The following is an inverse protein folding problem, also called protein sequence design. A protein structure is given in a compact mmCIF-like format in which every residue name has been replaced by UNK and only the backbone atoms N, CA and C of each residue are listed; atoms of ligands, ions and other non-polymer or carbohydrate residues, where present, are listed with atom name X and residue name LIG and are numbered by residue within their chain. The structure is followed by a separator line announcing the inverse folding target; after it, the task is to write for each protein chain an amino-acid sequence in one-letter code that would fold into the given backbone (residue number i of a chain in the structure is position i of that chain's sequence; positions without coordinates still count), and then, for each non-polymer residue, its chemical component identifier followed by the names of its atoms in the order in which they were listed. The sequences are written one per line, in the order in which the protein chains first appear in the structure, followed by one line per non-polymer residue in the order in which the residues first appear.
data_IF_169596669811
#
_entry.id   IF_169596669811
#
_cell.length_a   1.000
_cell.length_b   1.000
_cell.length_c   1.000
_cell.angle_alpha   90.00
_cell.angle_beta   90.00
_cell.angle_gamma   90.00
#
_symmetry.space_group_name_H-M   'P 1'
#
loop_
_entity.id
_entity.type
_entity.pdbx_description
1 polymer ?
#
# COMPACT_ATOMS: atom_id res chain seq x y z
N UNK A 1 26.08 0.52 45.33
CA UNK A 1 25.29 0.81 44.23
C UNK A 1 24.85 0.13 43.38
N UNK A 2 23.42 -0.19 43.32
CA UNK A 2 23.04 -1.06 42.26
C UNK A 2 22.38 -0.46 40.92
N UNK A 3 23.27 -1.42 40.20
CA UNK A 3 22.92 -1.01 38.35
C UNK A 3 21.31 -1.66 38.46
N UNK A 4 20.59 -0.64 38.27
CA UNK A 4 18.90 -1.16 37.78
C UNK A 4 19.35 -0.84 36.20
N UNK A 5 19.69 -2.52 35.75
CA UNK A 5 19.26 -3.23 34.61
C UNK A 5 18.00 -3.04 33.77
N UNK A 6 17.85 -1.87 32.93
CA UNK A 6 16.33 -1.82 32.55
C UNK A 6 16.15 -3.44 32.02
N UNK A 7 15.24 -3.90 31.90
CA UNK A 7 14.74 -4.91 31.46
C UNK A 7 14.15 -4.46 30.44
N UNK A 8 14.62 -4.67 29.06
CA UNK A 8 13.89 -4.23 27.57
C UNK A 8 12.62 -5.39 27.40
N UNK A 9 11.70 -4.79 27.62
CA UNK A 9 10.28 -5.60 27.45
C UNK A 9 10.53 -5.91 26.06
N UNK A 10 9.74 -6.75 25.33
CA UNK A 10 9.74 -7.36 23.99
C UNK A 10 8.68 -6.05 23.64
N UNK A 11 8.81 -6.35 22.30
CA UNK A 11 8.55 -4.83 21.35
C UNK A 11 6.88 -5.30 21.04
N UNK A 12 6.21 -4.20 21.53
CA UNK A 12 4.64 -3.56 21.13
C UNK A 12 4.19 -4.56 19.52
N UNK A 13 3.14 -5.26 19.29
CA UNK A 13 2.69 -5.19 18.05
C UNK A 13 2.97 -4.55 16.91
N UNK A 14 2.58 -3.01 17.69
CA UNK A 14 2.43 -1.64 16.97
C UNK A 14 4.56 -1.43 16.27
N UNK A 15 5.02 -1.68 17.14
CA UNK A 15 6.60 -1.61 17.05
C UNK A 15 6.79 -2.54 16.15
N UNK A 16 6.56 -3.47 16.49
CA UNK A 16 6.96 -4.92 15.30
C UNK A 16 6.56 -4.25 13.85
N UNK A 17 5.28 -3.70 13.45
CA UNK A 17 4.81 -3.42 11.70
C UNK A 17 5.71 -2.18 11.79
N UNK A 18 6.27 -1.10 12.27
CA UNK A 18 6.90 -0.05 12.58
C UNK A 18 8.51 -0.34 11.90
N UNK A 19 8.82 -1.35 12.66
CA UNK A 19 10.17 -2.21 12.50
C UNK A 19 10.03 -2.80 10.76
N UNK A 20 8.86 -3.35 10.44
CA UNK A 20 9.22 -4.08 9.36
C UNK A 20 8.70 -3.43 7.81
N UNK A 21 7.93 -2.37 8.21
CA UNK A 21 7.59 -1.56 6.96
C UNK A 21 8.88 -0.58 6.85
N UNK A 22 9.50 -0.19 8.21
CA UNK A 22 10.96 1.23 7.88
C UNK A 22 12.15 0.28 7.89
N UNK A 23 12.31 -1.16 7.66
CA UNK A 23 13.12 -1.47 7.81
C UNK A 23 14.18 -1.14 6.70
N UNK A 24 15.28 -1.12 6.63
CA UNK A 24 16.54 -0.54 6.13
C UNK A 24 16.43 0.84 5.75
N UNK A 25 15.33 1.80 6.33
CA UNK A 25 15.73 3.21 6.14
C UNK A 25 16.70 4.00 7.17
N UNK A 26 17.06 4.86 6.34
CA UNK A 26 18.05 5.64 7.34
C UNK A 26 16.70 6.67 8.37
N UNK A 27 17.39 6.86 9.07
CA UNK A 27 16.57 7.96 10.48
C UNK A 27 15.77 9.92 9.38
N UNK A 28 16.68 10.07 8.22
CA UNK A 28 16.26 11.09 7.80
C UNK A 28 15.31 10.68 6.89
N UNK A 29 15.15 9.74 6.56
CA UNK A 29 14.24 9.04 5.44
C UNK A 29 12.97 8.54 5.79
N UNK A 30 13.00 8.15 7.18
CA UNK A 30 11.94 8.00 8.29
C UNK A 30 11.66 8.92 8.60
N UNK A 31 11.46 10.17 9.21
CA UNK A 31 11.42 11.78 9.12
C UNK A 31 10.57 12.22 7.82
N UNK A 32 11.39 12.04 6.85
CA UNK A 32 10.98 12.75 5.23
C UNK A 32 9.28 12.06 5.61
N UNK A 33 9.44 10.04 5.20
CA UNK A 33 8.04 9.88 5.02
C UNK A 33 7.11 9.95 5.67
N UNK A 34 7.40 9.94 7.25
CA UNK A 34 6.56 10.53 8.20
C UNK A 34 5.60 11.82 8.17
N UNK A 35 6.58 12.66 8.01
CA UNK A 35 6.20 14.51 7.71
C UNK A 35 5.14 14.04 6.09
N UNK A 36 5.55 13.23 4.98
CA UNK A 36 4.61 13.80 4.03
C UNK A 36 3.38 13.24 4.16
N UNK A 37 4.00 11.53 4.65
CA UNK A 37 2.62 10.90 5.03
C UNK A 37 1.37 11.73 5.24
N UNK A 38 1.96 11.89 6.65
CA UNK A 38 0.77 12.36 7.68
C UNK A 38 -0.07 13.94 7.06
N UNK A 39 0.86 14.32 6.32
CA UNK A 39 0.22 15.43 5.19
C UNK A 39 -0.69 15.10 4.49
N UNK A 40 0.05 13.76 3.79
CA UNK A 40 -0.65 13.16 2.10
C UNK A 40 -2.26 12.15 2.40
N UNK A 41 -2.31 11.94 3.70
CA UNK A 41 -3.39 10.95 4.03
C UNK A 41 -4.76 11.51 4.10
N UNK A 42 -4.98 12.63 4.73
CA UNK A 42 -6.18 13.33 4.74
C UNK A 42 -6.69 13.93 3.36
N UNK A 43 -5.65 13.70 2.19
CA UNK A 43 -6.23 14.56 1.27
C UNK A 43 -7.11 13.87 0.28
N UNK A 44 -7.90 14.54 0.27
CA UNK A 44 -9.19 14.12 -1.19
C UNK A 44 -8.58 13.84 -2.26
N UNK A 45 -7.43 13.67 -3.07
CA UNK A 45 -7.11 14.30 -4.17
C UNK A 45 -5.04 13.09 -3.86
N UNK A 46 -5.13 12.01 -5.08
CA UNK A 46 -3.91 11.56 -5.13
C UNK A 46 -2.50 12.09 -4.67
N UNK A 47 -1.81 12.09 -4.32
CA UNK A 47 -0.65 12.94 -4.08
C UNK A 47 0.58 11.91 -4.07
N UNK A 48 1.47 11.72 -5.06
CA UNK A 48 2.75 11.35 -5.30
C UNK A 48 4.29 11.74 -4.76
N UNK A 49 4.73 11.94 -4.14
CA UNK A 49 6.32 11.38 -3.36
C UNK A 49 7.41 11.23 -3.71
N UNK A 50 8.61 10.85 -4.56
CA UNK A 50 9.72 10.29 -4.46
C UNK A 50 11.08 10.93 -3.43
N UNK A 51 11.43 10.01 -2.90
CA UNK A 51 12.79 10.07 -2.16
C UNK A 51 13.70 9.58 -2.98
N UNK A 52 15.14 9.82 -2.35
CA UNK A 52 16.12 9.36 -1.77
C UNK A 52 16.62 8.60 -0.75
N UNK A 53 17.13 7.69 -0.78
CA UNK A 53 17.87 6.80 0.27
C UNK A 53 18.16 7.55 1.44
N UNK A 54 18.48 8.97 1.31
CA UNK A 54 18.93 9.55 2.66
C UNK A 54 17.66 10.56 2.81
N UNK A 55 16.51 10.28 2.35
CA UNK A 55 15.02 11.38 2.70
C UNK A 55 14.89 12.25 1.57
N UNK A 56 16.00 12.49 1.21
CA UNK A 56 16.00 14.41 0.16
C UNK A 56 15.12 13.92 -0.77
N UNK A 57 14.15 14.72 -0.81
CA UNK A 57 12.88 14.56 -2.03
C UNK A 57 13.77 14.92 -3.64
N UNK A 58 13.16 13.71 -4.06
CA UNK A 58 13.61 14.16 -5.69
C UNK A 58 12.22 14.85 -6.84
N UNK A 59 11.53 14.69 -6.14
CA UNK A 59 10.16 14.60 -7.01
C UNK A 59 8.75 14.78 -6.13
N UNK A 60 7.60 15.30 -6.58
CA UNK A 60 6.75 15.32 -6.00
C UNK A 60 5.56 15.65 -7.38
N UNK A 61 4.20 14.99 -7.19
CA UNK A 61 3.31 15.65 -8.03
C UNK A 61 2.71 17.31 -7.82
N UNK A 62 2.39 17.81 -8.49
CA UNK A 62 1.62 19.15 -8.23
C UNK A 62 0.05 19.01 -8.66
N UNK A 63 -0.19 17.65 -9.02
CA UNK A 63 -1.46 17.39 -9.32
C UNK A 63 -1.65 16.31 -9.70
N UNK A 64 -3.42 15.63 -9.17
CA UNK A 64 -4.06 14.54 -9.06
C UNK A 64 -5.04 14.56 -8.79
N UNK A 65 -6.01 13.83 -9.01
CA UNK A 65 -7.51 13.22 -8.89
C UNK A 65 -8.06 12.37 -7.59
N UNK A 66 -9.83 12.06 -8.15
CA UNK A 66 -9.56 11.19 -6.52
C UNK A 66 -8.80 9.55 -6.85
N UNK A 67 -8.28 9.13 -8.10
CA UNK A 67 -7.83 8.01 -8.21
C UNK A 67 -6.70 7.96 -9.04
N UNK A 68 -5.81 8.72 -9.31
CA UNK A 68 -4.86 9.44 -9.94
C UNK A 68 -3.91 9.97 -9.86
N UNK A 69 -2.73 9.76 -9.97
CA UNK A 69 -1.30 11.16 -9.96
C UNK A 69 -0.25 10.38 -10.67
N UNK A 70 0.74 11.54 -10.92
CA UNK A 70 2.31 11.00 -11.40
C UNK A 70 3.21 12.04 -11.21
N UNK A 71 4.10 11.74 -10.93
CA UNK A 71 5.70 12.27 -11.27
C UNK A 71 5.78 13.18 -12.31
N UNK A 72 6.30 13.95 -12.58
CA UNK A 72 7.18 14.68 -13.91
C UNK A 72 7.58 13.24 -15.07
N UNK A 73 7.01 13.94 -16.35
CA UNK A 73 7.71 12.54 -17.22
C UNK A 73 9.33 12.24 -17.46
N UNK A 74 10.35 13.12 -17.04
CA UNK A 74 11.71 13.29 -17.05
C UNK A 74 12.28 12.79 -16.07
N UNK A 75 11.14 12.17 -15.02
CA UNK A 75 11.92 12.16 -13.45
C UNK A 75 12.70 10.56 -13.01
N UNK A 76 13.92 10.18 -12.91
CA UNK A 76 14.23 9.52 -12.81
C UNK A 76 14.06 8.35 -11.14
N UNK A 77 12.94 7.34 -11.06
CA UNK A 77 12.60 6.75 -10.02
C UNK A 77 13.55 5.71 -9.83
N UNK A 78 14.39 5.22 -10.45
CA UNK A 78 15.63 4.17 -10.59
C UNK A 78 16.51 4.60 -8.37
N UNK A 79 15.81 3.08 -7.62
CA UNK A 79 16.52 3.30 -6.68
C UNK A 79 15.58 4.14 -5.55
N UNK A 80 14.69 5.09 -5.89
CA UNK A 80 14.00 6.15 -4.70
C UNK A 80 12.70 5.31 -4.24
N UNK A 81 12.22 5.90 -3.23
CA UNK A 81 11.38 5.47 -2.36
C UNK A 81 9.93 6.32 -2.20
N UNK A 82 9.12 5.74 -3.40
CA UNK A 82 8.03 6.27 -3.35
C UNK A 82 6.83 6.11 -2.23
N UNK A 83 5.92 7.16 -2.15
CA UNK A 83 4.83 7.34 -1.26
C UNK A 83 3.52 8.04 -1.71
N UNK A 84 2.74 7.82 -1.88
CA UNK A 84 1.44 8.28 -2.33
C UNK A 84 0.03 7.85 -1.70
N UNK A 85 -0.81 8.69 -1.64
CA UNK A 85 -2.00 8.32 -0.59
C UNK A 85 -3.04 8.12 -2.15
N UNK A 86 -3.87 7.13 -1.10
CA UNK A 86 -5.49 6.98 -1.90
C UNK A 86 -6.26 7.18 -0.83
N UNK A 87 -7.21 8.26 -1.33
CA UNK A 87 -7.95 8.86 -0.55
C UNK A 87 -9.07 8.04 -0.73
N UNK A 88 -9.29 6.87 -0.78
CA UNK A 88 -10.85 6.43 -0.59
C UNK A 88 -11.42 6.82 -2.19
N UNK A 89 -11.14 6.83 -2.81
CA UNK A 89 -12.02 7.18 -4.05
C UNK A 89 -12.79 5.70 -4.57
N UNK A 90 -14.41 6.63 -4.38
CA UNK A 90 -15.25 4.89 -4.99
C UNK A 90 -15.87 4.29 -3.56
N UNK A 91 -14.85 4.50 -2.01
CA UNK A 91 -15.29 4.25 -1.61
C UNK A 91 -15.71 5.13 -0.23
N UNK A 92 -17.26 4.63 0.39
CA UNK A 92 -17.95 5.19 1.35
C UNK A 92 -16.77 6.11 2.79
N UNK A 93 -16.07 7.23 3.17
CA UNK A 93 -15.32 7.05 3.65
C UNK A 93 -15.81 7.38 5.40
N UNK A 94 -17.34 7.41 5.47
CA UNK A 94 -17.70 6.97 6.56
C UNK A 94 -17.99 5.99 7.13
N UNK A 95 -17.19 4.83 6.48
CA UNK A 95 -17.22 3.42 6.82
C UNK A 95 -16.07 2.59 6.72
N UNK A 96 -15.51 1.85 7.83
CA UNK A 96 -14.44 1.00 8.19
C UNK A 96 -13.93 0.83 6.54
N UNK A 97 -14.45 0.61 5.80
CA UNK A 97 -13.76 -0.38 4.89
C UNK A 97 -13.81 1.08 3.87
N UNK A 98 -13.90 2.34 3.51
CA UNK A 98 -13.53 3.48 3.60
C UNK A 98 -12.19 4.32 3.81
N UNK A 99 -12.67 4.11 5.15
CA UNK A 99 -11.24 4.80 5.85
C UNK A 99 -10.18 3.52 5.89
N UNK A 100 -10.50 2.14 5.73
CA UNK A 100 -9.34 1.42 5.55
C UNK A 100 -8.51 1.93 4.20
N UNK A 101 -9.14 2.03 3.09
CA UNK A 101 -9.20 1.72 1.66
C UNK A 101 -7.71 1.16 1.08
N UNK A 102 -7.85 0.90 -0.21
CA UNK A 102 -7.14 -0.01 -0.91
C UNK A 102 -5.88 0.21 -0.85
N UNK A 103 -5.32 -1.27 -0.98
CA UNK A 103 -3.78 -1.05 -0.95
C UNK A 103 -3.03 -0.86 -2.46
N UNK A 104 -2.06 -1.25 -3.22
CA UNK A 104 -1.68 -0.77 -4.33
C UNK A 104 -2.51 -1.11 -5.54
N UNK A 105 -2.33 -0.84 -6.85
CA UNK A 105 -2.58 -0.70 -8.13
C UNK A 105 -1.82 -1.89 -8.82
N UNK A 106 -2.56 -2.14 -9.77
CA UNK A 106 -1.58 -2.95 -10.69
C UNK A 106 -0.73 -2.02 -11.29
N UNK A 107 -1.06 -1.32 -11.72
CA UNK A 107 -0.30 0.12 -12.27
C UNK A 107 0.62 0.54 -11.92
N UNK A 108 0.13 0.75 -9.86
CA UNK A 108 1.35 1.15 -9.13
C UNK A 108 2.47 0.19 -9.14
N UNK A 109 2.39 -1.21 -9.31
CA UNK A 109 3.42 -2.34 -8.86
C UNK A 109 4.11 -2.15 -10.74
N UNK A 110 3.33 -2.23 -11.79
CA UNK A 110 4.17 -2.52 -12.91
C UNK A 110 4.78 -0.99 -12.87
N UNK A 111 4.60 0.51 -12.44
CA UNK A 111 5.15 1.42 -12.65
C UNK A 111 6.60 1.45 -11.32
N UNK A 112 6.17 0.58 -10.57
CA UNK A 112 7.44 0.95 -9.53
C UNK A 112 8.56 -0.39 -10.24
N UNK A 113 8.42 -1.27 -10.70
CA UNK A 113 8.81 -2.42 -11.05
C UNK A 113 9.78 -1.97 -12.50
N UNK A 114 9.30 -1.45 -13.20
CA UNK A 114 9.29 -0.43 -14.48
C UNK A 114 10.40 0.18 -14.31
N UNK A 115 10.24 1.42 -13.29
CA UNK A 115 11.24 2.28 -12.78
C UNK A 115 12.18 2.33 -12.18
N UNK A 116 12.23 0.56 -11.85
CA UNK A 116 13.22 0.03 -10.72
C UNK A 116 13.76 0.95 -9.75
N UNK A 117 11.74 1.03 -9.03
CA UNK A 117 12.34 1.66 -7.78
C UNK A 117 12.69 1.20 -6.19
N UNK A 118 12.78 1.28 -5.20
CA UNK A 118 13.70 0.72 -4.31
C UNK A 118 12.16 0.22 -3.32
N UNK A 119 11.55 1.19 -3.38
CA UNK A 119 10.21 0.81 -2.16
C UNK A 119 8.74 1.81 -3.45
N UNK A 120 7.96 1.11 -2.93
CA UNK A 120 6.13 1.41 -3.31
C UNK A 120 5.82 2.23 -1.69
N UNK A 121 5.23 3.19 -1.68
CA UNK A 121 4.22 2.89 -0.21
C UNK A 121 2.83 3.33 -0.66
N UNK A 122 1.93 2.84 -0.10
CA UNK A 122 0.35 3.73 -0.39
C UNK A 122 0.17 4.09 1.35
N UNK A 123 -0.69 5.53 1.61
CA UNK A 123 -1.31 5.42 2.63
C UNK A 123 -2.93 5.91 2.39
N UNK A 124 -3.59 5.21 3.11
CA UNK A 124 -4.32 5.59 3.41
C UNK A 124 -5.07 6.39 4.78
N UNK A 125 -6.49 6.08 5.26
CA UNK A 125 -7.04 6.07 6.19
C UNK A 125 -6.45 5.54 7.41
N UNK A 126 -5.85 4.67 7.52
CA UNK A 126 -6.17 3.52 8.59
C UNK A 126 -4.49 2.74 8.65
N UNK A 127 -3.71 2.75 6.66
CA UNK A 127 -3.18 1.93 6.87
C UNK A 127 -1.94 2.45 6.10
N UNK A 128 -0.49 2.11 5.89
CA UNK A 128 0.55 2.44 5.48
C UNK A 128 0.69 1.10 4.99
N UNK A 129 0.74 0.72 3.58
CA UNK A 129 0.89 -0.18 2.65
C UNK A 129 2.43 -0.07 2.43
N UNK A 130 3.86 -0.94 2.32
CA UNK A 130 5.03 -0.93 1.61
C UNK A 130 5.37 -2.28 0.71
N UNK A 131 6.07 -2.24 -0.14
CA UNK A 131 6.69 -2.92 -1.30
C UNK A 131 7.53 -2.95 -1.63
N UNK A 132 8.46 -3.25 -1.29
CA UNK A 132 10.10 -3.47 -1.28
C UNK A 132 11.06 -4.10 -2.20
N UNK A 133 11.54 -3.55 -3.44
CA UNK A 133 12.49 -4.38 -4.00
C UNK A 133 13.44 -5.42 -3.13
N UNK A 134 13.44 -6.37 -3.95
CA UNK A 134 14.54 -7.89 -2.92
C UNK A 134 15.73 -7.35 -3.07
N UNK A 135 16.91 -7.87 -2.12
CA UNK A 135 18.20 -7.15 -2.53
C UNK A 135 18.90 -7.65 -3.66
N UNK A 136 18.31 -9.08 -4.38
CA UNK A 136 18.42 -9.52 -6.06
C UNK A 136 17.78 -8.76 -6.88
N UNK A 137 16.78 -7.49 -6.93
CA UNK A 137 15.95 -6.93 -8.26
C UNK A 137 14.76 -7.31 -8.16
N UNK A 138 14.32 -6.95 -8.80
CA UNK A 138 12.35 -7.39 -9.09
C UNK A 138 12.35 -8.32 -9.12
N UNK A 139 13.27 -9.15 -10.22
CA UNK A 139 13.40 -10.59 -10.82
C UNK A 139 12.42 -10.58 -12.09
N UNK A 140 12.69 -8.62 -12.55
CA UNK A 140 11.80 -8.70 -13.92
C UNK A 140 12.48 -8.15 -15.19
N UNK A 141 12.36 -8.20 -16.25
CA UNK A 141 13.57 -7.87 -17.13
C UNK A 141 13.19 -6.69 -17.84
N UNK A 142 11.95 -6.64 -18.17
CA UNK A 142 11.41 -5.76 -19.02
C UNK A 142 10.33 -4.67 -18.76
N UNK A 143 9.88 -3.39 -19.46
CA UNK A 143 8.28 -2.71 -19.22
C UNK A 143 7.23 -4.09 -19.19
N UNK A 144 7.47 -4.69 -20.38
CA UNK A 144 6.56 -5.62 -20.82
C UNK A 144 5.86 -6.46 -19.66
N UNK A 145 6.93 -6.78 -19.48
CA UNK A 145 6.60 -8.20 -18.36
C UNK A 145 5.85 -7.25 -17.31
N UNK A 146 6.92 -6.12 -16.69
CA UNK A 146 6.12 -5.57 -15.41
C UNK A 146 4.84 -5.15 -15.56
N UNK A 147 3.76 -4.80 -16.78
CA UNK A 147 3.23 -4.38 -17.44
C UNK A 147 2.32 -5.79 -17.10
N UNK A 148 2.75 -6.79 -17.68
CA UNK A 148 1.42 -7.91 -17.70
C UNK A 148 1.73 -8.34 -16.47
N UNK A 149 3.04 -8.19 -15.31
CA UNK A 149 2.28 -8.62 -13.83
C UNK A 149 1.09 -7.70 -12.96
N UNK A 150 1.44 -6.04 -13.40
CA UNK A 150 0.36 -5.45 -12.80
C UNK A 150 -1.06 -5.65 -13.28
N UNK A 151 -1.33 -5.88 -14.83
CA UNK A 151 -2.57 -7.03 -15.58
C UNK A 151 -2.90 -8.14 -14.65
N UNK A 152 -1.63 -8.49 -14.34
CA UNK A 152 -2.04 -10.23 -13.78
C UNK A 152 -2.74 -9.39 -12.10
N UNK A 153 -1.90 -8.57 -11.46
CA UNK A 153 -2.69 -8.36 -10.12
C UNK A 153 -4.17 -7.86 -10.24
N UNK A 154 -4.42 -7.27 -11.11
CA UNK A 154 -5.67 -6.60 -11.09
C UNK A 154 -6.40 -7.45 -11.93
N UNK A 155 -6.16 -8.35 -12.54
CA UNK A 155 -7.43 -9.18 -13.08
C UNK A 155 -8.02 -10.73 -11.68
N UNK A 156 -6.67 -10.37 -10.99
CA UNK A 156 -6.44 -11.12 -9.38
C UNK A 156 -7.82 -10.64 -8.64
N UNK A 157 -7.60 -9.31 -8.30
CA UNK A 157 -8.46 -8.53 -7.72
C UNK A 157 -9.71 -8.53 -7.86
N UNK A 158 -10.23 -8.57 -9.24
CA UNK A 158 -11.13 -8.23 -9.88
C UNK A 158 -11.82 -10.28 -9.27
N UNK A 159 -11.05 -11.37 -9.53
CA UNK A 159 -12.12 -12.33 -9.61
C UNK A 159 -11.82 -12.56 -7.95
N UNK A 160 -10.65 -12.14 -6.67
CA UNK A 160 -11.43 -12.32 -5.50
C UNK A 160 -11.97 -10.93 -5.11
N UNK A 161 -12.68 -10.14 -5.80
CA UNK A 161 -13.88 -9.35 -5.46
C UNK A 161 -14.78 -9.45 -5.24
N UNK A 162 -15.13 -10.54 -7.17
CA UNK A 162 -16.29 -10.95 -7.37
C UNK A 162 -16.40 -12.47 -6.36
N UNK A 163 -15.72 -13.31 -5.69
CA UNK A 163 -16.08 -14.39 -5.04
C UNK A 163 -16.66 -13.99 -3.63
N UNK A 164 -16.12 -12.60 -3.21
CA UNK A 164 -16.25 -12.33 -1.73
C UNK A 164 -17.27 -11.62 -2.30
N UNK A 165 -18.04 -11.10 -2.88
CA UNK A 165 -19.16 -10.66 -3.30
C UNK A 165 -20.65 -11.30 -3.34
N UNK A 166 -20.01 -12.71 -4.08
CA UNK A 166 -21.01 -13.59 -4.69
C UNK A 166 -21.46 -14.34 -2.94
N UNK A 167 -20.58 -14.50 -2.58
CA UNK A 167 -20.22 -15.32 -1.04
C UNK A 167 -21.22 -14.43 0.18
N UNK A 168 -20.99 -13.20 0.07
CA UNK A 168 -21.81 -12.27 0.84
C UNK A 168 -23.17 -12.00 0.24
N UNK A 169 -24.07 -11.88 -0.84
CA UNK A 169 -24.70 -11.98 -1.64
C UNK A 169 -25.68 -13.44 -1.21
N UNK A 170 -24.51 -14.72 -1.26
CA UNK A 170 -25.98 -15.92 -0.76
C UNK A 170 -25.93 -16.13 0.86
N UNK A 171 -24.88 -15.37 1.32
CA UNK A 171 -25.49 -15.24 2.89
C UNK A 171 -26.76 -14.19 3.17
N UNK A 172 -26.82 -13.15 2.25
CA UNK A 172 -27.70 -12.74 2.44
C UNK A 172 -29.01 -13.31 2.07
N UNK A 173 -28.80 -13.57 0.81
CA UNK A 173 -30.15 -14.47 0.64
C UNK A 173 -30.40 -15.94 1.41
N UNK A 174 -29.50 -16.19 2.05
CA UNK A 174 -29.96 -17.65 2.97
C UNK A 174 -30.35 -16.78 4.32
N UNK A 175 -30.82 -15.55 4.37
CA UNK A 175 -31.18 -14.70 5.76
C UNK A 175 -29.89 -14.94 7.15
N UNK A 176 -28.48 -15.15 6.44
CA UNK A 176 -27.46 -15.46 7.82
C UNK A 176 -26.78 -13.86 7.93
N UNK A 177 -27.34 -13.01 6.82
CA UNK A 177 -27.10 -11.07 6.86
C UNK A 177 -27.96 -10.53 6.71
N UNK A 178 -27.35 -9.23 7.42
CA UNK A 178 -28.91 -8.35 7.03
C UNK A 178 -28.28 -7.21 6.03
N UNK A 179 -29.35 -6.45 4.92
CA UNK A 179 -28.83 -5.45 4.24
C UNK A 179 -27.85 -4.60 4.58
N UNK A 180 -27.51 -3.91 6.06
CA UNK A 180 -26.49 -3.43 5.74
C UNK A 180 -25.58 -3.97 6.52
N UNK A 181 -25.16 -5.25 6.76
CA UNK A 181 -24.27 -6.09 6.76
C UNK A 181 -23.97 -6.54 5.41
N UNK A 182 -24.37 -6.57 4.40
CA UNK A 182 -24.38 -6.89 3.35
C UNK A 182 -23.39 -5.89 2.72
N UNK A 183 -24.25 -4.64 2.98
CA UNK A 183 -23.54 -3.49 2.00
C UNK A 183 -22.18 -3.01 2.82
N UNK A 184 -21.64 -3.47 3.93
CA UNK A 184 -20.50 -3.44 4.52
C UNK A 184 -19.76 -4.21 4.10
N UNK A 185 -19.99 -5.47 3.77
CA UNK A 185 -19.02 -7.07 3.42
C UNK A 185 -18.60 -6.76 2.23
N UNK A 186 -19.63 -6.01 1.33
CA UNK A 186 -19.33 -5.26 0.07
C UNK A 186 -17.98 -4.52 0.19
N UNK A 187 -18.54 -3.70 0.75
CA UNK A 187 -17.45 -2.57 0.75
C UNK A 187 -15.45 -3.16 1.35
N UNK A 188 -16.19 -4.17 2.35
CA UNK A 188 -14.79 -4.40 3.23
C UNK A 188 -14.26 -5.54 1.59
N UNK A 189 -14.92 -6.23 0.67
CA UNK A 189 -14.62 -7.40 -0.25
C UNK A 189 -13.91 -6.45 -1.17
N UNK A 190 -14.02 -5.38 -1.62
CA UNK A 190 -13.12 -4.76 -2.54
C UNK A 190 -11.46 -4.39 -2.00
N UNK A 191 -11.39 -4.21 -0.37
CA UNK A 191 -10.56 -4.07 -0.05
C UNK A 191 -9.76 -4.87 0.56
N UNK A 192 -10.12 -6.07 0.79
CA UNK A 192 -10.09 -7.48 0.92
C UNK A 192 -8.87 -8.34 -0.45
N UNK A 193 -9.38 -7.92 -1.18
CA UNK A 193 -9.50 -8.07 -2.73
C UNK A 193 -7.83 -7.81 -2.98
N UNK A 194 -7.44 -6.51 -2.81
CA UNK A 194 -6.57 -5.95 -3.53
C UNK A 194 -5.60 -6.63 -2.30
N UNK A 195 -5.65 -6.46 -0.98
CA UNK A 195 -4.32 -6.86 -0.33
C UNK A 195 -4.06 -8.06 0.00
N UNK A 196 -5.04 -9.31 -0.58
CA UNK A 196 -5.11 -10.62 -0.63
C UNK A 196 -4.08 -10.68 -1.91
N UNK A 197 -4.87 -10.07 -3.32
CA UNK A 197 -3.93 -10.27 -4.01
C UNK A 197 -2.41 -9.90 -4.43
N UNK A 198 -2.08 -8.65 -3.93
CA UNK A 198 -0.83 -8.69 -3.72
C UNK A 198 -0.12 -9.36 -2.66
N UNK A 199 -0.70 -9.72 -1.37
CA UNK A 199 0.14 -10.59 -0.42
C UNK A 199 0.58 -12.33 -1.82
N UNK A 200 -0.43 -12.20 -1.99
CA UNK A 200 0.43 -13.72 -2.61
C UNK A 200 0.89 -13.73 -4.02
N UNK A 201 1.03 -12.48 -4.83
CA UNK A 201 2.05 -11.82 -6.00
C UNK A 201 3.16 -11.92 -5.30
N UNK A 202 3.41 -10.90 -3.77
CA UNK A 202 5.01 -10.82 -3.22
C UNK A 202 5.22 -12.09 -2.95
N UNK A 203 4.31 -13.06 -2.55
CA UNK A 203 5.29 -14.25 -1.94
C UNK A 203 5.03 -15.15 -3.12
N UNK A 204 4.61 -15.32 -4.16
CA UNK A 204 5.30 -15.78 -5.41
C UNK A 204 6.42 -15.13 -5.99
N UNK A 205 6.63 -13.93 -6.52
CA UNK A 205 7.83 -13.02 -6.54
C UNK A 205 9.78 -13.47 -5.77
N UNK A 206 9.30 -13.08 -4.29
CA UNK A 206 9.94 -13.63 -2.99
C UNK A 206 9.99 -11.43 -2.74
N UNK A 207 9.10 -10.41 -3.09
CA UNK A 207 9.00 -9.48 -2.73
C UNK A 207 8.50 -9.21 -1.07
N UNK A 208 9.02 -7.93 -0.99
CA UNK A 208 8.68 -7.69 0.90
C UNK A 208 7.85 -6.92 0.71
N UNK A 209 5.89 -7.62 0.64
CA UNK A 209 5.27 -6.63 0.93
C UNK A 209 4.75 -6.63 2.73
N UNK A 210 4.57 -5.81 3.20
CA UNK A 210 4.03 -5.28 4.31
C UNK A 210 3.33 -4.38 4.35
N UNK A 211 2.26 -4.41 5.71
CA UNK A 211 1.12 -3.40 5.94
C UNK A 211 1.11 -2.57 7.40
N UNK A 212 1.55 -1.84 7.95
CA UNK A 212 1.39 -0.87 9.32
C UNK A 212 -0.17 -0.42 9.29
N UNK A 213 -0.57 -0.60 10.45
CA UNK A 213 -1.79 0.27 11.23
C UNK A 213 -1.25 1.66 11.44
N UNK A 214 -1.87 3.15 11.36
CA UNK A 214 -1.20 3.82 11.43
C UNK A 214 -2.07 4.97 12.66
N UNK A 215 -3.50 4.17 13.13
CA UNK A 215 -4.44 4.51 13.71
C UNK A 215 -5.34 3.76 14.43
#
# INVERSE_FOLDING_TARGET
MADSGKRGGKPSRVERADRQVNAGHSRALDAALTKTESKVRTLGTERIYAFDKNGKEIAHSTKGTKSSTSLPANVSIKDAILTHNHPGAGLNKSTIAGSIGRSFSGTDIATTIRGNAAEMRAVTGTYTYSIKRPKNGWGISDAKQAQKIGNSIHNKMNRLYRSYKQKAEKAYYDGKISFVQLSATRERADVLSAHKALQETAKKYGWNYTRKRTV
#
